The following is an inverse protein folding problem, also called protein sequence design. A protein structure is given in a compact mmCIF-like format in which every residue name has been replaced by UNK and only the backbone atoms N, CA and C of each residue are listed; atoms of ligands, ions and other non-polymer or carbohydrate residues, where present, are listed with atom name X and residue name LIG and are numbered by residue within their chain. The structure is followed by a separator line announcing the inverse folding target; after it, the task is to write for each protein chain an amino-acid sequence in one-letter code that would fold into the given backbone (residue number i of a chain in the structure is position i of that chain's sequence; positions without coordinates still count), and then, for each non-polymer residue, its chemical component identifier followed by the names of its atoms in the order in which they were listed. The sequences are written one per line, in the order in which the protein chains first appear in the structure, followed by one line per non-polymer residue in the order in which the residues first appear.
data_IF_485565432803
#
_entry.id   IF_485565432803
#
_cell.length_a   1.000
_cell.length_b   1.000
_cell.length_c   1.000
_cell.angle_alpha   90.00
_cell.angle_beta   90.00
_cell.angle_gamma   90.00
#
_symmetry.space_group_name_H-M   'P 1'
#
loop_
_entity.id
_entity.type
_entity.pdbx_description
1 polymer ?
#
# COMPACT_ATOMS: atom_id res chain seq x y z
N UNK A 1 -1.29 17.63 -23.29
CA UNK A 1 -1.98 16.29 -23.40
C UNK A 1 -3.10 15.43 -22.22
N UNK A 2 -4.00 15.91 -21.66
CA UNK A 2 -4.51 14.67 -20.46
C UNK A 2 -4.92 13.65 -21.17
N UNK A 3 -3.93 12.47 -20.71
CA UNK A 3 -4.07 10.97 -21.07
C UNK A 3 -5.37 10.34 -20.05
N UNK A 4 -6.18 9.96 -20.26
CA UNK A 4 -6.95 9.19 -19.36
C UNK A 4 -6.03 8.32 -18.40
N UNK A 5 -6.22 8.18 -16.87
CA UNK A 5 -5.16 7.24 -16.11
C UNK A 5 -5.34 6.09 -16.69
N UNK A 6 -4.32 5.24 -16.56
CA UNK A 6 -4.52 3.85 -16.90
C UNK A 6 -5.35 2.92 -16.25
N UNK A 7 -5.99 2.16 -15.77
CA UNK A 7 -6.02 0.86 -15.14
C UNK A 7 -4.82 0.74 -14.07
N UNK A 8 -5.21 0.68 -12.95
CA UNK A 8 -3.44 0.01 -12.01
C UNK A 8 -3.78 -1.54 -12.34
N UNK A 9 -2.00 -2.15 -12.74
CA UNK A 9 -1.77 -3.27 -12.92
C UNK A 9 -1.34 -3.95 -11.42
N UNK A 10 -1.30 -4.95 -11.59
CA UNK A 10 -1.17 -5.79 -10.25
C UNK A 10 0.31 -5.45 -9.83
N UNK A 11 1.23 -5.10 -10.75
CA UNK A 11 2.53 -4.37 -10.44
C UNK A 11 2.55 -3.05 -9.91
N UNK A 12 1.54 -2.10 -10.40
CA UNK A 12 1.53 -0.66 -9.97
C UNK A 12 0.97 -0.90 -8.40
N UNK A 13 -0.37 -1.72 -8.56
CA UNK A 13 -0.58 -1.85 -7.07
C UNK A 13 0.51 -2.37 -6.03
N UNK A 14 1.34 -3.46 -6.70
CA UNK A 14 2.17 -3.44 -5.25
C UNK A 14 3.28 -2.27 -5.12
N UNK A 15 3.65 -1.73 -5.83
CA UNK A 15 4.54 -0.89 -5.86
C UNK A 15 3.77 0.50 -4.82
N UNK A 16 2.17 0.65 -5.31
CA UNK A 16 1.63 2.04 -4.66
C UNK A 16 1.36 1.41 -3.05
N UNK A 17 0.83 0.11 -2.49
CA UNK A 17 0.75 -0.11 -1.22
C UNK A 17 2.08 -0.39 -0.87
N UNK A 18 3.25 -0.38 -1.03
CA UNK A 18 4.37 -0.25 -0.43
C UNK A 18 4.41 1.65 -0.17
N UNK A 19 4.71 1.79 -1.05
CA UNK A 19 5.08 3.43 -0.89
C UNK A 19 4.11 4.23 -0.47
N UNK A 20 2.80 3.61 -0.14
CA UNK A 20 1.78 4.26 1.11
C UNK A 20 2.04 3.83 2.37
N UNK A 21 3.23 3.24 2.91
CA UNK A 21 4.59 3.03 4.09
C UNK A 21 4.54 4.46 4.40
N UNK A 22 5.19 4.54 3.17
CA UNK A 22 6.22 5.86 3.65
C UNK A 22 5.60 7.10 3.50
N UNK A 23 4.67 7.12 2.51
CA UNK A 23 4.15 8.33 2.23
C UNK A 23 2.67 8.30 1.89
N UNK A 24 1.44 8.81 2.65
CA UNK A 24 -0.25 8.93 2.27
C UNK A 24 -0.09 8.54 1.30
N UNK A 25 -1.19 7.92 0.71
CA UNK A 25 -2.11 7.62 -0.88
C UNK A 25 -2.43 9.10 -1.34
N UNK A 26 -2.45 9.58 -2.43
CA UNK A 26 -3.64 10.70 -2.76
C UNK A 26 -4.75 10.25 -3.06
N UNK A 27 -5.99 11.01 -2.49
CA UNK A 27 -6.94 10.92 -3.34
C UNK A 27 -7.72 9.85 -4.24
N UNK A 28 -7.10 10.09 -5.22
CA UNK A 28 -7.18 9.49 -6.90
C UNK A 28 -6.59 8.20 -6.50
N UNK A 29 -5.37 8.47 -5.81
CA UNK A 29 -4.34 6.48 -5.94
C UNK A 29 -5.22 5.51 -4.75
N UNK A 30 -6.23 6.13 -4.04
CA UNK A 30 -6.49 5.18 -3.11
C UNK A 30 -8.08 4.71 -3.63
N UNK A 31 -8.67 5.85 -4.44
CA UNK A 31 -9.72 5.01 -5.52
C UNK A 31 -9.55 4.12 -6.51
N UNK A 32 -8.46 4.49 -7.20
CA UNK A 32 -7.72 3.56 -8.01
C UNK A 32 -7.66 2.19 -7.65
N UNK A 33 -6.73 2.47 -6.56
CA UNK A 33 -6.05 1.00 -5.50
C UNK A 33 -7.16 0.52 -5.15
N UNK A 34 -8.86 1.34 -4.66
CA UNK A 34 -9.82 0.54 -4.13
C UNK A 34 -10.60 0.05 -5.40
N UNK A 35 -10.75 0.08 -6.49
CA UNK A 35 -11.07 -0.20 -7.38
C UNK A 35 -10.35 -1.57 -7.88
N UNK A 36 -9.08 -1.46 -7.88
CA UNK A 36 -8.34 -2.76 -8.23
C UNK A 36 -8.71 -3.91 -7.63
N UNK A 37 -8.76 -3.24 -6.04
CA UNK A 37 -8.48 -4.64 -5.12
C UNK A 37 -10.12 -5.29 -4.82
N UNK A 38 -10.94 -4.54 -5.58
CA UNK A 38 -12.50 -5.02 -5.52
C UNK A 38 -12.43 -5.68 -6.79
N UNK A 39 -11.52 -5.82 -7.68
CA UNK A 39 -11.83 -6.98 -8.80
C UNK A 39 -10.37 -7.92 -8.72
N UNK A 40 -9.41 -7.66 -8.11
CA UNK A 40 -8.16 -8.67 -8.18
C UNK A 40 -8.30 -9.39 -7.07
N UNK A 41 -8.43 -10.91 -7.20
CA UNK A 41 -8.32 -11.41 -5.73
C UNK A 41 -7.15 -11.68 -5.12
N UNK A 42 -5.75 -11.94 -6.31
CA UNK A 42 -4.21 -12.00 -5.91
C UNK A 42 -3.68 -10.61 -4.73
N UNK A 43 -4.33 -9.37 -5.53
CA UNK A 43 -4.06 -8.52 -4.64
C UNK A 43 -5.07 -8.02 -3.24
N UNK A 44 -6.25 -8.48 -3.47
CA UNK A 44 -6.89 -8.78 -2.27
C UNK A 44 -5.93 -9.74 -1.05
N UNK A 45 -5.55 -10.46 -1.54
CA UNK A 45 -4.68 -11.36 -0.19
C UNK A 45 -3.12 -11.01 -0.11
N UNK A 46 -2.26 -10.37 -1.10
CA UNK A 46 -1.58 -9.65 -0.91
C UNK A 46 -1.73 -8.23 -0.31
N UNK A 47 -2.38 -7.24 -0.49
CA UNK A 47 -2.51 -6.20 0.66
C UNK A 47 -2.92 -6.46 1.79
N UNK A 48 -3.65 -7.40 2.15
CA UNK A 48 -3.39 -8.13 3.70
C UNK A 48 -2.28 -8.37 4.20
N UNK A 49 -1.52 -9.46 3.56
CA UNK A 49 -0.17 -9.45 3.87
C UNK A 49 1.05 -8.15 4.01
N UNK A 50 0.65 -7.55 3.24
CA UNK A 50 1.51 -6.17 3.45
C UNK A 50 0.67 -5.68 4.60
N UNK A 51 -0.18 -5.04 4.97
CA UNK A 51 -1.19 -4.46 5.43
C UNK A 51 -0.27 -5.23 7.38
N UNK A 52 -0.59 -6.72 7.29
CA UNK A 52 0.19 -7.40 8.30
C UNK A 52 1.90 -7.29 8.65
N UNK A 53 2.39 -7.20 7.69
CA UNK A 53 3.96 -7.42 7.77
C UNK A 53 4.25 -5.84 7.66
N UNK A 54 3.30 -4.64 7.54
CA UNK A 54 3.65 -3.30 7.79
C UNK A 54 3.23 -2.99 9.49
N UNK A 55 2.30 -3.70 10.43
CA UNK A 55 2.45 -3.50 11.63
C UNK A 55 3.38 -4.57 12.49
N UNK A 56 3.69 -5.33 12.10
CA UNK A 56 4.76 -5.73 12.09
C UNK A 56 6.32 -4.96 12.25
N UNK A 57 6.65 -4.48 11.96
CA UNK A 57 8.03 -3.17 11.34
C UNK A 57 7.15 -2.18 12.20
N UNK A 58 5.99 -1.72 12.12
CA UNK A 58 5.54 -0.65 13.39
C UNK A 58 5.97 -0.82 14.57
N UNK A 59 5.89 -2.19 14.75
CA UNK A 59 5.72 -2.28 16.38
C UNK A 59 7.51 -2.61 16.47
N UNK A 60 8.47 -2.79 15.64
CA UNK A 60 9.85 -3.32 15.89
C UNK A 60 10.46 -1.70 16.00
N UNK A 61 10.11 -0.99 15.04
CA UNK A 61 11.05 0.12 14.46
C UNK A 61 10.38 0.93 16.34
N UNK A 62 8.94 1.12 16.70
CA UNK A 62 8.60 1.95 17.44
C UNK A 62 9.48 1.30 19.12
N UNK A 63 9.95 -0.10 18.92
CA UNK A 63 10.39 -0.75 20.50
C UNK A 63 12.04 -0.36 20.49
N UNK A 64 12.40 0.16 18.82
CA UNK A 64 14.13 0.22 19.06
C UNK A 64 14.05 2.20 19.48
N UNK A 65 13.22 3.01 19.01
CA UNK A 65 12.67 4.49 19.59
C UNK A 65 12.80 4.24 21.06
N UNK A 66 12.07 3.99 21.94
CA UNK A 66 12.13 3.50 23.36
C UNK A 66 13.49 2.95 23.90
N UNK A 67 13.93 2.38 23.08
CA UNK A 67 15.79 1.43 24.04
C UNK A 67 16.54 2.68 23.66
N UNK A 68 16.47 3.68 22.65
CA UNK A 68 17.97 4.46 22.65
C UNK A 68 17.62 5.93 24.20
N UNK A 69 16.87 5.85 24.76
CA UNK A 69 16.22 7.13 25.82
C UNK A 69 17.07 6.66 27.15
#
# INVERSE_FOLDING_TARGET
MDHPPAPLTCRDTTYLVCGARDAALSPQQERQLAAHLAGCPSCQVASRQFARLFGQLDTLLARDEDADI
#
